data_IF_111551671253
#
_entry.id   IF_111551671253
#
_cell.length_a   1.000
_cell.length_b   1.000
_cell.length_c   1.000
_cell.angle_alpha   90.00
_cell.angle_beta   90.00
_cell.angle_gamma   90.00
#
_symmetry.space_group_name_H-M   'P 1'
#
loop_
_entity.id
_entity.type
_entity.pdbx_description
1 polymer ?
#
# COMPACT_ATOMS: atom_id res chain seq x y z
N UNK A 1 13.07 -4.20 19.65
CA UNK A 1 12.43 -2.50 19.45
C UNK A 1 12.19 -2.36 17.81
N UNK A 2 11.27 -3.04 17.06
CA UNK A 2 10.52 -3.22 15.99
C UNK A 2 10.29 -1.51 15.59
N UNK A 3 11.16 -0.67 15.17
CA UNK A 3 10.36 0.29 14.18
C UNK A 3 10.24 -0.60 13.04
N UNK A 4 8.68 -0.30 12.96
CA UNK A 4 8.38 -0.80 11.72
C UNK A 4 8.56 0.19 10.37
N UNK A 5 8.67 -0.31 9.04
CA UNK A 5 9.09 0.16 7.82
C UNK A 5 7.81 0.99 7.46
N UNK A 6 6.51 0.52 8.56
CA UNK A 6 5.51 1.72 7.99
C UNK A 6 5.57 3.23 9.16
N UNK A 7 5.97 3.06 9.81
CA UNK A 7 6.35 4.02 10.27
C UNK A 7 7.57 4.84 10.06
N UNK A 8 8.63 4.72 9.78
CA UNK A 8 9.45 5.23 8.64
C UNK A 8 9.24 6.40 7.62
N UNK A 9 8.05 5.38 6.81
CA UNK A 9 7.30 5.51 5.63
C UNK A 9 6.30 7.00 5.61
N UNK A 10 5.46 6.64 7.11
CA UNK A 10 4.40 7.86 7.25
C UNK A 10 5.79 8.93 7.94
N UNK A 11 6.97 9.22 8.41
CA UNK A 11 7.50 9.96 9.05
C UNK A 11 8.25 10.43 7.55
N UNK A 12 8.48 9.65 6.26
CA UNK A 12 8.81 10.44 5.09
C UNK A 12 7.29 11.33 4.55
N UNK A 13 6.36 10.58 4.32
CA UNK A 13 5.69 11.19 4.18
C UNK A 13 4.91 12.65 4.83
N UNK A 14 5.27 12.57 6.16
CA UNK A 14 4.93 13.88 6.65
C UNK A 14 5.93 14.88 6.31
N UNK A 15 7.44 15.02 6.09
CA UNK A 15 8.51 15.66 5.59
C UNK A 15 8.34 16.07 4.24
N UNK A 16 7.74 15.33 3.30
CA UNK A 16 7.07 15.59 2.19
C UNK A 16 6.29 16.60 2.12
N UNK A 17 5.09 16.20 2.88
CA UNK A 17 3.37 16.84 3.20
C UNK A 17 3.44 18.44 3.37
N UNK A 18 4.87 18.65 4.86
CA UNK A 18 5.03 19.91 4.81
C UNK A 18 5.95 20.99 4.06
N UNK A 19 6.33 19.86 2.91
CA UNK A 19 7.61 21.51 2.24
C UNK A 19 6.55 21.82 0.95
N UNK A 20 5.31 21.53 1.13
CA UNK A 20 4.90 21.82 -0.24
C UNK A 20 3.06 22.91 0.05
N UNK A 21 3.37 23.11 1.27
CA UNK A 21 1.96 24.11 2.04
C UNK A 21 1.85 25.36 1.72
N UNK A 22 2.86 25.86 0.81
CA UNK A 22 3.01 27.14 0.80
C UNK A 22 2.39 28.28 -0.24
N UNK A 23 2.59 27.52 -1.42
CA UNK A 23 2.21 28.15 -2.31
C UNK A 23 1.21 28.72 -3.07
N UNK A 24 -0.10 27.73 -2.85
CA UNK A 24 -1.66 28.37 -3.55
C UNK A 24 -2.56 27.74 -2.45
N UNK A 25 -2.70 29.64 -1.94
CA UNK A 25 -3.67 30.12 -1.30
C UNK A 25 -5.31 29.87 -2.04
N UNK A 26 -5.87 28.62 -3.06
CA UNK A 26 -6.70 28.55 -3.69
C UNK A 26 -6.98 26.67 -4.08
N UNK A 27 -5.69 26.18 -3.96
CA UNK A 27 -6.17 24.81 -3.77
C UNK A 27 -6.18 24.55 -2.43
N UNK A 28 -7.44 23.80 -2.08
CA UNK A 28 -8.12 22.99 -0.98
C UNK A 28 -7.11 21.85 -0.53
N UNK A 29 -6.81 20.20 -2.01
CA UNK A 29 -6.11 19.47 -2.06
C UNK A 29 -5.09 19.25 -2.48
N UNK A 30 -3.53 18.56 -2.30
CA UNK A 30 -2.78 18.58 -2.90
C UNK A 30 -2.74 17.72 -4.18
N UNK A 31 -3.76 17.55 -5.26
CA UNK A 31 -3.99 16.84 -6.36
C UNK A 31 -4.66 17.83 -7.56
N UNK A 32 -4.90 19.36 -6.04
CA UNK A 32 -5.32 20.38 -7.39
C UNK A 32 -4.39 21.52 -7.30
N UNK A 33 -2.53 21.35 -6.79
CA UNK A 33 -1.80 21.84 -6.95
C UNK A 33 -1.27 21.92 -8.28
N UNK A 34 -0.97 23.31 -9.08
CA UNK A 34 -0.37 23.48 -10.45
C UNK A 34 0.61 22.62 -11.01
N UNK A 35 1.47 22.02 -9.75
CA UNK A 35 3.09 21.73 -10.04
C UNK A 35 2.14 19.82 -9.59
N UNK A 36 1.15 19.46 -9.47
CA UNK A 36 0.75 18.16 -9.23
C UNK A 36 1.16 17.19 -10.44
N UNK A 37 1.51 16.26 -10.65
CA UNK A 37 1.99 15.56 -9.47
C UNK A 37 3.61 15.39 -8.76
N UNK A 38 4.25 16.58 -9.12
CA UNK A 38 5.40 16.79 -9.22
C UNK A 38 5.74 16.90 -7.72
N UNK A 39 6.51 15.79 -6.64
CA UNK A 39 6.72 15.68 -5.82
C UNK A 39 8.23 16.20 -5.55
N UNK A 40 8.09 17.07 -4.38
CA UNK A 40 9.66 18.22 -4.10
C UNK A 40 10.10 17.11 -2.67
N UNK A 41 11.29 17.42 -1.87
CA UNK A 41 11.61 17.04 -0.82
C UNK A 41 13.10 17.58 -0.29
N UNK A 42 13.00 17.45 0.84
CA UNK A 42 14.08 18.32 1.42
C UNK A 42 15.35 17.03 1.71
N UNK A 43 16.50 17.11 0.85
CA UNK A 43 17.25 16.03 1.11
C UNK A 43 18.32 16.08 2.04
N UNK A 44 18.26 17.13 2.74
CA UNK A 44 19.02 16.73 3.91
C UNK A 44 18.36 16.44 5.50
N UNK A 45 17.07 16.95 5.06
CA UNK A 45 15.59 16.27 6.27
C UNK A 45 16.22 15.14 6.18
N UNK A 46 16.01 14.67 5.15
CA UNK A 46 15.02 12.89 4.86
C UNK A 46 16.83 12.44 4.83
N UNK A 47 18.57 12.51 4.60
CA UNK A 47 18.78 11.83 4.32
C UNK A 47 19.83 11.34 5.62
N UNK A 48 19.84 11.55 6.76
CA UNK A 48 20.10 10.95 8.02
C UNK A 48 18.84 9.66 8.55
N UNK A 49 17.63 9.67 8.14
CA UNK A 49 16.40 8.96 8.05
C UNK A 49 16.41 7.44 7.32
N UNK A 50 16.92 8.43 6.45
CA UNK A 50 17.30 7.44 5.12
C UNK A 50 18.72 6.37 5.06
N UNK A 51 19.90 6.80 5.99
CA UNK A 51 21.14 6.30 5.67
C UNK A 51 20.38 5.30 7.40
N UNK A 52 19.84 5.75 8.72
CA UNK A 52 19.84 4.84 9.36
C UNK A 52 18.81 3.67 9.04
N UNK A 53 17.90 3.74 8.17
CA UNK A 53 17.17 2.64 7.42
C UNK A 53 18.04 1.65 6.65
N UNK A 54 18.92 2.25 5.60
CA UNK A 54 20.02 1.65 5.01
C UNK A 54 20.61 0.43 5.79
N UNK A 55 21.25 1.30 7.12
CA UNK A 55 21.89 0.63 8.09
C UNK A 55 21.01 -0.34 8.43
N UNK A 56 19.92 -0.88 9.25
CA UNK A 56 19.10 -1.89 9.63
C UNK A 56 18.59 -2.41 8.36
N UNK A 57 18.47 -2.00 6.90
CA UNK A 57 18.25 -3.27 6.06
C UNK A 57 19.36 -3.87 6.04
N UNK A 58 20.48 -3.30 5.95
CA UNK A 58 21.96 -3.99 5.50
C UNK A 58 22.02 -4.89 6.66
N UNK A 59 21.67 -4.75 8.23
CA UNK A 59 21.55 -5.72 9.07
C UNK A 59 20.71 -6.60 8.96
N UNK A 60 19.85 -6.56 9.15
CA UNK A 60 18.52 -7.34 8.60
C UNK A 60 19.14 -8.67 7.35
N UNK A 61 19.63 -7.66 6.40
CA UNK A 61 20.18 -8.86 5.51
C UNK A 61 21.27 -9.67 5.56
N UNK A 62 21.75 -9.19 6.58
CA UNK A 62 23.51 -9.98 6.53
C UNK A 62 23.08 -11.25 7.68
N UNK A 63 21.96 -11.32 8.80
CA UNK A 63 21.46 -12.08 9.37
C UNK A 63 20.90 -12.97 9.06
N UNK A 64 20.06 -12.41 7.66
CA UNK A 64 19.43 -13.71 7.44
C UNK A 64 19.71 -14.21 6.28
N UNK A 65 21.20 -13.57 5.77
CA UNK A 65 21.94 -14.68 4.82
C UNK A 65 22.68 -15.51 5.85
N UNK A 66 23.44 -15.58 6.66
CA UNK A 66 23.36 -16.32 8.05
C UNK A 66 23.13 -17.08 7.99
N UNK A 67 21.20 -17.76 8.28
CA UNK A 67 20.38 -18.34 8.57
C UNK A 67 20.56 -19.56 7.88
N UNK A 68 20.08 -20.75 8.23
CA UNK A 68 19.68 -22.12 7.44
C UNK A 68 18.62 -22.02 6.78
N UNK A 69 18.42 -22.57 5.47
CA UNK A 69 17.25 -22.75 5.07
C UNK A 69 15.56 -22.74 5.80
N UNK A 70 15.65 -23.33 6.95
CA UNK A 70 14.39 -24.09 7.51
C UNK A 70 14.22 -22.93 8.43
N UNK A 71 15.04 -21.88 9.10
CA UNK A 71 15.02 -20.95 9.80
C UNK A 71 14.66 -19.55 9.02
N UNK A 72 15.34 -19.49 7.86
CA UNK A 72 14.79 -18.10 6.69
C UNK A 72 13.34 -18.58 6.72
N UNK A 73 12.94 -19.71 6.40
CA UNK A 73 11.41 -20.25 5.59
C UNK A 73 11.04 -19.55 7.13
N UNK A 74 11.20 -19.92 8.11
CA UNK A 74 9.94 -19.82 9.28
C UNK A 74 10.07 -18.32 9.62
N UNK A 75 11.37 -17.63 9.33
CA UNK A 75 11.12 -16.25 9.29
C UNK A 75 10.60 -15.00 8.55
N UNK A 76 10.55 -15.87 7.06
CA UNK A 76 9.34 -15.16 6.16
C UNK A 76 8.32 -15.43 6.26
N UNK A 77 8.20 -16.46 6.88
CA UNK A 77 6.92 -16.76 7.08
C UNK A 77 6.32 -15.98 8.45
N UNK A 78 6.80 -15.75 9.14
CA UNK A 78 6.10 -15.14 10.69
C UNK A 78 6.26 -13.66 9.83
N UNK A 79 7.10 -13.24 8.77
CA UNK A 79 6.84 -11.99 8.52
C UNK A 79 5.42 -11.58 7.66
N UNK A 80 5.43 -12.33 7.17
CA UNK A 80 4.22 -11.97 6.39
C UNK A 80 2.85 -11.60 6.64
N UNK A 81 3.27 -12.92 7.24
CA UNK A 81 2.19 -13.14 8.39
C UNK A 81 1.34 -12.24 9.12
N UNK A 82 2.50 -11.49 9.80
CA UNK A 82 2.77 -10.15 10.73
C UNK A 82 2.20 -9.32 9.87
N UNK A 83 2.95 -8.84 8.33
CA UNK A 83 2.40 -7.88 7.69
C UNK A 83 1.07 -8.10 7.26
N UNK A 84 0.56 -8.87 6.81
CA UNK A 84 -0.45 -9.03 6.37
C UNK A 84 -1.73 -9.07 7.23
N UNK A 85 -1.43 -8.86 8.48
CA UNK A 85 -2.74 -8.99 9.28
C UNK A 85 -2.57 -7.59 10.24
N UNK A 86 -1.34 -6.83 10.38
CA UNK A 86 -1.31 -5.63 10.73
C UNK A 86 -1.61 -4.28 9.62
N UNK A 87 -1.55 -5.22 8.35
CA UNK A 87 -2.25 -4.46 7.14
C UNK A 87 -3.52 -4.41 6.95
N UNK A 88 -4.51 -5.11 7.38
CA UNK A 88 -6.01 -5.14 7.61
C UNK A 88 -6.32 -5.39 8.77
N UNK A 89 -5.93 -5.07 10.13
CA UNK A 89 -6.14 -4.94 11.02
C UNK A 89 -6.29 -3.14 11.03
N UNK A 90 -5.33 -2.23 10.25
CA UNK A 90 -5.22 -1.09 9.89
C UNK A 90 -6.67 -0.45 9.65
N UNK A 91 -7.00 -1.33 8.66
CA UNK A 91 -8.37 -0.72 8.22
C UNK A 91 -9.76 -1.76 8.77
N UNK A 92 -9.51 -2.13 10.20
CA UNK A 92 -10.53 -2.74 11.04
C UNK A 92 -10.81 -3.99 10.45
N UNK A 93 -10.40 -4.54 9.94
CA UNK A 93 -10.59 -6.58 9.36
C UNK A 93 -9.16 -6.84 10.14
N UNK A 94 -10.04 -7.51 11.25
CA UNK A 94 -9.27 -8.29 12.06
C UNK A 94 -9.19 -10.19 11.09
N UNK A 95 -8.37 -10.33 10.33
CA UNK A 95 -8.12 -11.45 9.92
C UNK A 95 -7.22 -12.99 11.56
N UNK A 96 -7.79 -13.80 10.94
CA UNK A 96 -7.80 -15.30 11.71
C UNK A 96 -6.23 -15.34 11.06
N UNK A 97 -4.82 -15.13 12.16
CA UNK A 97 -3.50 -15.19 12.03
C UNK A 97 -3.35 -16.34 11.45
N UNK A 98 -4.18 -17.94 11.99
CA UNK A 98 -3.40 -19.26 11.91
C UNK A 98 -3.93 -19.53 9.91
N UNK A 99 -5.11 -18.58 10.08
CA UNK A 99 -5.66 -18.49 8.23
C UNK A 99 -4.53 -17.91 7.37
N UNK A 100 -4.29 -17.00 7.87
CA UNK A 100 -3.03 -16.35 7.26
C UNK A 100 -1.73 -16.55 7.06
N UNK A 101 -1.41 -17.57 8.52
CA UNK A 101 -0.58 -18.08 8.35
C UNK A 101 0.10 -19.56 7.23
N UNK A 102 -1.22 -19.59 7.35
CA UNK A 102 -1.71 -21.06 6.75
C UNK A 102 -1.25 -21.46 5.05
N UNK A 103 -2.47 -19.93 4.18
CA UNK A 103 -2.17 -19.13 3.61
C UNK A 103 -0.90 -18.96 2.76
N UNK A 104 -0.08 -17.89 3.50
CA UNK A 104 1.16 -18.10 3.08
C UNK A 104 2.31 -19.28 3.04
N UNK A 105 2.35 -19.80 3.94
CA UNK A 105 2.79 -21.15 3.62
C UNK A 105 2.62 -21.96 2.54
N UNK A 106 1.26 -22.23 2.39
CA UNK A 106 1.09 -22.52 0.83
C UNK A 106 1.57 -22.14 -0.62
N UNK A 107 1.49 -21.10 -0.56
CA UNK A 107 2.50 -19.72 -1.47
C UNK A 107 3.40 -20.34 -1.43
N UNK A 108 4.52 -20.45 -0.57
CA UNK A 108 5.96 -20.67 0.15
C UNK A 108 5.94 -21.96 -0.33
N UNK A 109 4.96 -22.96 -0.75
CA UNK A 109 5.94 -24.39 -0.93
C UNK A 109 6.09 -24.42 1.01
N UNK A 110 5.77 -24.22 1.97
CA UNK A 110 6.29 -25.02 3.28
C UNK A 110 5.02 -25.95 3.81
N UNK A 111 5.75 -26.92 4.02
CA UNK A 111 4.67 -27.83 4.75
C UNK A 111 3.65 -27.14 6.03
N UNK A 112 2.76 -27.11 6.19
CA UNK A 112 2.35 -26.64 7.93
C UNK A 112 1.57 -27.51 8.10
N UNK A 113 1.85 -28.66 9.24
CA UNK A 113 0.63 -29.41 9.92
C UNK A 113 -0.52 -28.51 10.98
N UNK A 114 -1.87 -29.08 10.53
CA UNK A 114 -2.77 -28.48 11.97
C UNK A 114 -2.79 -27.35 12.09
N UNK A 115 -2.59 -26.53 10.68
CA UNK A 115 -3.29 -25.27 10.70
C UNK A 115 -4.95 -25.00 9.67
N UNK A 116 -5.68 -23.87 9.85
CA UNK A 116 -7.09 -24.31 9.27
C UNK A 116 -6.54 -23.83 8.27
N UNK A 117 -7.98 -24.58 6.97
CA UNK A 117 -7.49 -23.60 5.67
C UNK A 117 -8.32 -22.22 5.59
N UNK A 118 -7.17 -21.21 4.38
CA UNK A 118 -8.29 -20.07 4.71
C UNK A 118 -9.15 -20.00 3.45
N UNK A 119 -10.25 -19.06 4.00
CA UNK A 119 -11.20 -18.45 3.27
C UNK A 119 -10.62 -17.70 2.13
N UNK A 120 -11.88 -17.55 0.90
CA UNK A 120 -11.04 -16.87 -0.05
C UNK A 120 -11.13 -15.69 0.10
N UNK A 121 -11.38 -14.65 1.10
CA UNK A 121 -10.95 -13.36 1.41
C UNK A 121 -9.64 -13.31 2.55
N UNK A 122 -9.65 -14.31 3.22
CA UNK A 122 -7.62 -14.30 3.77
C UNK A 122 -6.78 -14.73 2.26
N UNK A 123 -7.76 -15.63 1.33
CA UNK A 123 -6.50 -16.33 0.35
C UNK A 123 -6.49 -14.97 -0.57
N UNK A 124 -7.79 -14.26 -0.82
CA UNK A 124 -7.10 -12.82 -1.53
C UNK A 124 -6.23 -12.19 -0.88
N UNK A 125 -5.96 -11.54 0.02
CA UNK A 125 -5.27 -10.59 1.11
C UNK A 125 -3.80 -11.47 1.06
N UNK A 126 -3.67 -12.37 1.45
CA UNK A 126 -2.17 -13.48 0.72
C UNK A 126 -1.55 -13.14 -0.30
N UNK A 127 -2.77 -13.26 -1.26
CA UNK A 127 -2.36 -13.50 -2.85
C UNK A 127 -1.95 -11.82 -3.28
N UNK A 128 -2.57 -10.83 -2.70
CA UNK A 128 -1.88 -9.46 -3.47
C UNK A 128 -0.90 -9.16 -2.83
N UNK A 129 -0.40 -9.39 -1.58
CA UNK A 129 1.08 -9.21 -0.72
C UNK A 129 1.83 -10.49 -1.46
N UNK A 130 1.81 -11.61 -1.86
CA UNK A 130 2.69 -12.83 -1.98
C UNK A 130 2.91 -12.04 -3.49
N UNK A 131 1.93 -11.54 -4.44
CA UNK A 131 2.17 -10.79 -6.07
C UNK A 131 3.27 -9.83 -5.61
N UNK A 132 2.75 -8.72 -5.00
CA UNK A 132 4.29 -8.01 -4.60
C UNK A 132 5.36 -8.32 -4.17
N UNK A 133 5.65 -9.15 -3.15
CA UNK A 133 6.47 -9.17 -2.93
C UNK A 133 7.79 -10.54 -3.64
N UNK A 134 6.85 -11.17 -4.28
CA UNK A 134 7.25 -12.28 -5.18
C UNK A 134 7.58 -11.64 -6.52
N UNK A 135 6.80 -11.17 -7.17
CA UNK A 135 6.53 -10.37 -8.75
C UNK A 135 7.25 -8.88 -8.66
N UNK A 136 7.92 -8.99 -7.79
CA UNK A 136 8.51 -6.57 -7.72
C UNK A 136 9.02 -6.21 -8.52
N UNK A 137 9.62 -7.11 -9.56
CA UNK A 137 10.24 -6.79 -11.10
C UNK A 137 9.21 -6.76 -11.70
N UNK A 138 8.21 -6.97 -11.79
CA UNK A 138 7.28 -7.34 -12.84
C UNK A 138 6.26 -6.02 -13.06
N UNK A 139 6.04 -5.02 -14.07
CA UNK A 139 5.33 -3.50 -14.03
C UNK A 139 4.18 -3.73 -13.14
N UNK A 140 4.28 -2.79 -12.69
CA UNK A 140 2.87 -2.42 -12.17
C UNK A 140 1.66 -1.84 -13.21
N UNK A 141 0.91 -2.78 -13.74
CA UNK A 141 -0.43 -2.33 -14.64
C UNK A 141 -1.62 -2.39 -13.85
N UNK A 142 -2.05 -1.59 -14.66
CA UNK A 142 -3.96 -1.52 -14.38
C UNK A 142 -4.55 -2.95 -14.53
N UNK A 143 -4.11 -4.03 -15.08
CA UNK A 143 -4.61 -5.16 -15.17
C UNK A 143 -4.48 -5.68 -13.60
N UNK A 144 -2.96 -5.81 -13.23
CA UNK A 144 -2.21 -6.67 -12.14
C UNK A 144 -3.11 -5.43 -11.04
N UNK A 145 -3.14 -4.19 -10.68
CA UNK A 145 -4.55 -3.31 -9.73
C UNK A 145 -6.11 -3.96 -9.64
N UNK A 146 -6.49 -4.36 -10.97
CA UNK A 146 -7.66 -4.71 -11.01
C UNK A 146 -7.28 -6.28 -10.64
N UNK A 147 -6.49 -7.01 -11.12
CA UNK A 147 -6.50 -8.87 -10.33
C UNK A 147 -6.44 -8.40 -8.48
N UNK A 148 -5.90 -7.63 -8.12
CA UNK A 148 -5.42 -7.32 -6.75
C UNK A 148 -6.99 -6.86 -5.87
N UNK A 149 -7.48 -5.95 -6.61
CA UNK A 149 -9.04 -5.49 -5.98
C UNK A 149 -9.82 -6.40 -6.24
N UNK A 150 -9.97 -7.50 -7.31
CA UNK A 150 -10.76 -8.49 -7.24
C UNK A 150 -10.50 -9.78 -6.20
N UNK A 151 -9.46 -9.67 -5.97
CA UNK A 151 -8.83 -10.79 -4.57
C UNK A 151 -9.28 -10.22 -3.62
N UNK A 152 -8.96 -8.56 -3.32
CA UNK A 152 -9.73 -7.89 -2.08
C UNK A 152 -11.68 -8.30 -1.58
N UNK A 153 -11.97 -8.42 -3.03
CA UNK A 153 -13.37 -8.55 -3.24
C UNK A 153 -14.25 -9.48 -3.20
N UNK A 154 -13.70 -10.67 -3.19
CA UNK A 154 -14.34 -11.87 -4.20
C UNK A 154 -15.96 -11.86 -4.72
N UNK A 155 -16.43 -11.35 -3.55
CA UNK A 155 -18.07 -11.34 -3.25
C UNK A 155 -18.72 -10.13 -4.44
N UNK A 156 -18.00 -9.16 -4.86
CA UNK A 156 -18.37 -7.51 -5.09
C UNK A 156 -18.99 -7.25 -4.25
N UNK A 157 -18.50 -7.06 -2.87
CA UNK A 157 -19.16 -6.34 -1.89
C UNK A 157 -17.95 -5.47 -0.87
N UNK A 158 -18.14 -5.05 -0.55
CA UNK A 158 -17.80 -4.37 1.24
C UNK A 158 -18.30 -3.82 1.92
N UNK A 159 -17.95 -5.29 2.91
CA UNK A 159 -19.35 -4.97 4.61
C UNK A 159 -20.84 -5.90 3.59
N UNK A 160 -21.95 -4.59 3.94
CA UNK A 160 -23.19 -4.95 2.83
C UNK A 160 -22.99 -4.24 1.85
N UNK A 161 -22.37 -2.93 1.16
CA UNK A 161 -22.43 -2.25 -0.12
C UNK A 161 -21.69 -3.07 -1.09
N UNK A 162 -22.69 -3.04 -2.14
CA UNK A 162 -21.74 -3.66 -3.61
C UNK A 162 -21.08 -2.26 -4.31
N UNK A 163 -20.16 -2.97 -4.76
CA UNK A 163 -18.65 -2.27 -5.43
C UNK A 163 -18.47 -2.48 -6.38
N UNK A 164 -17.94 -1.61 -7.19
CA UNK A 164 -17.02 -1.83 -8.66
C UNK A 164 -16.30 -2.22 -8.17
N UNK A 165 -15.71 -3.88 -9.08
CA UNK A 165 -14.48 -4.59 -8.99
C UNK A 165 -14.03 -4.63 -9.93
N UNK A 166 -12.38 -4.86 -9.86
CA UNK A 166 -11.74 -5.20 -11.22
C UNK A 166 -11.51 -3.97 -12.30
N UNK A 167 -12.09 -2.93 -11.85
CA UNK A 167 -12.08 -1.67 -12.45
C UNK A 167 -12.23 -0.29 -11.79
N UNK A 168 -11.86 1.00 -12.52
CA UNK A 168 -11.79 2.15 -11.43
C UNK A 168 -13.47 2.52 -10.90
N UNK A 169 -13.30 2.89 -10.19
CA UNK A 169 -14.23 3.54 -9.29
C UNK A 169 -15.57 4.55 -10.51
N UNK A 170 -16.38 4.31 -10.31
CA UNK A 170 -17.56 5.51 -11.32
C UNK A 170 -18.33 6.27 -10.24
N UNK A 171 -19.28 6.81 -11.41
CA UNK A 171 -20.08 7.42 -11.08
C UNK A 171 -19.75 9.76 -10.65
N UNK A 172 -20.52 9.97 -10.38
CA UNK A 172 -20.81 11.40 -10.36
C UNK A 172 -20.45 12.16 -9.14
N UNK A 173 -20.72 10.99 -7.72
CA UNK A 173 -21.10 11.30 -6.45
C UNK A 173 -19.26 11.76 -6.13
N UNK A 174 -18.66 13.05 -5.46
CA UNK A 174 -17.23 12.75 -5.23
C UNK A 174 -16.54 11.84 -4.01
N UNK A 175 -15.55 10.75 -4.09
CA UNK A 175 -15.03 10.49 -3.03
C UNK A 175 -14.79 11.21 -1.95
N UNK A 176 -15.36 11.22 -0.84
CA UNK A 176 -14.90 11.51 0.44
C UNK A 176 -14.12 10.96 1.68
N UNK A 177 -13.11 11.06 2.37
CA UNK A 177 -12.73 11.73 3.47
C UNK A 177 -13.40 12.11 4.62
N UNK A 178 -14.57 11.27 5.55
CA UNK A 178 -15.75 12.23 6.81
C UNK A 178 -15.55 11.85 7.54
N UNK A 179 -15.39 12.66 8.40
CA UNK A 179 -15.55 12.12 10.16
C UNK A 179 -16.75 12.94 10.37
N UNK A 180 -17.95 12.20 11.24
CA UNK A 180 -18.88 12.75 12.51
C UNK A 180 -19.68 12.19 12.03
N UNK A 181 -21.07 12.16 12.94
CA UNK A 181 -22.20 11.87 12.64
C UNK A 181 -23.54 12.25 11.79
N UNK A 182 -24.00 11.31 10.99
CA UNK A 182 -24.44 11.96 9.91
C UNK A 182 -25.70 13.16 10.32
N UNK A 183 -25.33 14.52 9.35
CA UNK A 183 -25.77 15.64 9.32
C UNK A 183 -24.77 16.05 9.66
N UNK A 184 -23.79 16.31 10.26
CA UNK A 184 -22.37 16.92 10.94
C UNK A 184 -21.78 16.56 10.28
N UNK A 185 -20.94 15.63 9.17
CA UNK A 185 -20.23 15.45 8.78
C UNK A 185 -19.07 16.39 8.20
N UNK A 186 -17.60 15.99 8.43
CA UNK A 186 -16.89 17.15 8.44
C UNK A 186 -15.51 16.43 6.98
N UNK A 187 -15.95 17.20 5.79
CA UNK A 187 -14.83 16.68 5.09
C UNK A 187 -13.77 16.84 5.27
N UNK A 188 -12.46 15.77 5.40
CA UNK A 188 -11.34 15.99 5.08
C UNK A 188 -10.19 16.26 4.39
N UNK A 189 -10.46 15.34 3.14
CA UNK A 189 -10.50 14.71 1.57
C UNK A 189 -11.72 14.68 0.55
N UNK A 190 -11.60 15.16 -0.23
CA UNK A 190 -11.94 14.81 -1.21
C UNK A 190 -10.98 14.50 -2.50
N UNK A 191 -11.08 12.83 -3.61
CA UNK A 191 -10.12 12.99 -4.39
C UNK A 191 -10.63 13.12 -5.70
N UNK A 192 -9.59 13.02 -6.69
CA UNK A 192 -9.95 13.39 -8.07
C UNK A 192 -11.62 13.01 -8.56
N UNK A 193 -12.19 13.92 -9.45
CA UNK A 193 -13.44 13.12 -10.27
C UNK A 193 -13.34 11.89 -10.99
N UNK A 194 -14.50 10.76 -10.52
CA UNK A 194 -14.03 9.23 -11.60
C UNK A 194 -13.17 9.59 -13.21
N UNK A 195 -14.20 10.60 -13.35
CA UNK A 195 -13.87 10.57 -15.31
C UNK A 195 -12.21 11.17 -15.70
N UNK A 196 -11.63 11.56 -14.47
CA UNK A 196 -9.92 12.12 -14.12
C UNK A 196 -9.15 10.58 -13.74
N UNK A 197 -9.77 9.98 -13.12
CA UNK A 197 -8.98 8.56 -12.53
C UNK A 197 -8.19 7.55 -13.86
N UNK A 198 -8.42 7.68 -14.82
CA UNK A 198 -7.68 6.79 -15.91
C UNK A 198 -6.58 7.69 -16.49
N UNK A 199 -6.99 8.74 -16.47
CA UNK A 199 -5.58 10.11 -16.90
C UNK A 199 -4.39 9.93 -15.80
N UNK A 200 -4.88 9.89 -14.41
CA UNK A 200 -4.50 10.47 -12.55
C UNK A 200 -3.12 8.93 -12.89
N UNK A 201 -4.24 7.58 -12.97
CA UNK A 201 -3.84 6.15 -13.17
C UNK A 201 -2.60 6.17 -14.29
N UNK A 202 -2.57 6.46 -14.95
CA UNK A 202 -1.76 6.36 -16.31
C UNK A 202 -0.73 7.51 -16.04
N UNK A 203 -0.36 8.90 -15.59
CA UNK A 203 0.87 9.27 -14.90
C UNK A 203 1.24 8.22 -13.93
N UNK A 204 0.70 8.01 -13.02
CA UNK A 204 1.45 7.13 -11.76
C UNK A 204 1.83 6.04 -12.58
N UNK A 205 1.17 5.00 -12.94
CA UNK A 205 1.61 3.72 -13.41
C UNK A 205 2.75 3.94 -14.18
N UNK A 206 2.81 5.33 -15.17
CA UNK A 206 4.04 5.84 -16.18
C UNK A 206 5.44 5.82 -15.06
N UNK A 207 4.81 6.74 -14.13
CA UNK A 207 6.03 7.07 -12.96
C UNK A 207 6.67 5.40 -12.09
N UNK A 208 5.89 5.15 -11.63
CA UNK A 208 5.99 3.94 -10.95
C UNK A 208 6.91 3.14 -11.62
N UNK A 209 6.67 2.46 -13.02
CA UNK A 209 7.79 1.87 -14.30
C UNK A 209 8.77 2.49 -14.05
N UNK A 210 9.07 3.76 -14.18
CA UNK A 210 9.94 4.03 -14.44
C UNK A 210 11.15 4.10 -13.80
N UNK A 211 12.45 3.96 -14.01
CA UNK A 211 13.40 3.44 -13.47
C UNK A 211 14.25 5.00 -13.14
N UNK A 212 13.67 5.80 -12.35
CA UNK A 212 14.59 6.86 -11.63
C UNK A 212 15.30 6.39 -10.31
N UNK A 213 16.14 7.47 -9.88
CA UNK A 213 17.12 7.31 -9.26
C UNK A 213 16.96 7.80 -8.04
N UNK A 214 15.66 7.02 -7.58
CA UNK A 214 14.96 8.18 -6.11
C UNK A 214 15.40 6.81 -5.24
N UNK A 215 15.77 7.26 -3.89
CA UNK A 215 15.69 6.16 -2.97
C UNK A 215 14.64 5.15 -2.93
N UNK A 216 14.63 3.50 -3.01
CA UNK A 216 13.12 3.08 -2.81
C UNK A 216 12.52 3.04 -1.63
N UNK A 217 13.07 3.42 -0.06
CA UNK A 217 12.09 4.12 0.38
C UNK A 217 11.39 4.97 0.55
N UNK A 218 11.95 6.10 -0.32
CA UNK A 218 11.28 7.31 -1.07
C UNK A 218 10.16 7.35 -2.19
N UNK A 219 10.83 6.62 -2.76
CA UNK A 219 9.73 6.06 -3.58
C UNK A 219 8.96 4.83 -3.91
N UNK A 220 8.46 3.93 -2.42
CA UNK A 220 7.52 3.37 -1.77
C UNK A 220 6.66 4.77 -1.15
N UNK A 221 7.26 5.59 -0.55
CA UNK A 221 6.03 6.68 0.52
C UNK A 221 5.30 7.56 -0.84
N UNK A 222 6.19 7.98 -1.85
CA UNK A 222 5.82 9.19 -2.99
C UNK A 222 4.62 7.91 -3.86
N UNK A 223 4.62 6.77 -3.94
CA UNK A 223 4.06 5.77 -4.30
C UNK A 223 2.55 5.48 -3.67
N UNK A 224 2.41 5.16 -2.51
CA UNK A 224 1.49 5.51 -1.43
C UNK A 224 0.94 6.57 -1.67
N UNK A 225 1.24 7.98 -0.89
CA UNK A 225 0.59 9.21 -0.87
C UNK A 225 0.47 9.15 -2.28
N UNK A 226 0.78 8.81 -3.69
CA UNK A 226 -0.27 9.02 -4.92
C UNK A 226 -0.91 8.70 -4.85
N UNK A 227 -1.61 7.76 -4.98
CA UNK A 227 -2.15 6.09 -5.01
C UNK A 227 -2.96 7.06 -4.08
N UNK A 228 -3.04 6.62 -2.66
CA UNK A 228 -4.24 7.09 -2.06
C UNK A 228 -4.70 8.57 -2.36
N UNK A 229 -3.92 9.08 -2.96
CA UNK A 229 -4.41 11.05 -3.59
C UNK A 229 -5.61 10.09 -4.45
N UNK A 230 -5.11 9.86 -5.76
CA UNK A 230 -5.86 9.12 -6.63
C UNK A 230 -7.17 9.21 -5.72
N UNK A 231 -7.22 8.09 -4.84
CA UNK A 231 -7.83 7.04 -4.48
C UNK A 231 -8.98 6.10 -5.68
N UNK A 232 -8.64 5.28 -6.10
CA UNK A 232 -8.87 4.75 -7.92
C UNK A 232 -10.17 4.02 -7.63
N UNK A 233 -10.05 2.91 -6.40
CA UNK A 233 -11.45 2.83 -6.13
C UNK A 233 -12.27 2.91 -5.00
N UNK A 234 -13.48 2.12 -5.32
CA UNK A 234 -14.46 2.23 -4.12
C UNK A 234 -14.57 2.26 -2.46
N UNK A 235 -13.02 1.16 -2.28
CA UNK A 235 -12.70 0.92 -1.18
C UNK A 235 -11.41 -0.19 -1.62
N UNK A 236 -10.79 -0.84 -0.65
CA UNK A 236 -9.78 -1.47 -0.50
C UNK A 236 -7.86 -0.56 -0.70
N UNK A 237 -8.39 0.93 -1.40
CA UNK A 237 -7.11 1.40 -1.55
C UNK A 237 -6.21 1.59 -0.74
N UNK A 238 -6.23 1.69 0.89
CA UNK A 238 -5.34 2.00 2.10
C UNK A 238 -4.43 0.71 1.89
N UNK A 239 -5.44 -0.55 1.53
CA UNK A 239 -4.58 -2.07 1.43
C UNK A 239 -3.94 -2.37 0.20
N UNK A 240 -4.10 -1.56 -1.12
CA UNK A 240 -3.22 -1.77 -2.40
C UNK A 240 -2.34 -0.90 -2.01
N UNK A 241 -2.28 0.36 -1.71
CA UNK A 241 -1.46 1.59 -1.24
C UNK A 241 -0.31 1.18 -0.91
N UNK A 242 -0.35 0.49 0.66
CA UNK A 242 0.92 -0.60 1.35
C UNK A 242 0.86 -1.55 0.58
N UNK A 243 0.70 -2.15 -0.31
CA UNK A 243 1.09 -3.28 -1.05
C UNK A 243 2.02 -3.21 -1.91
N UNK A 244 1.72 -1.71 -3.08
CA UNK A 244 2.66 -0.91 -3.96
C UNK A 244 3.87 -0.35 -3.20
N UNK A 245 4.01 -0.11 -1.93
CA UNK A 245 5.02 0.40 -1.36
C UNK A 245 5.95 -0.86 -1.22
N UNK A 246 5.41 -2.25 -1.01
CA UNK A 246 5.98 -3.75 -1.12
C UNK A 246 6.94 -3.94 -2.00
N UNK A 247 6.57 -3.52 -3.46
CA UNK A 247 7.30 -3.53 -4.79
C UNK A 247 8.47 -3.06 -4.54
N UNK A 248 8.71 -1.88 -3.81
CA UNK A 248 10.13 -0.86 -3.21
C UNK A 248 11.14 -1.65 -2.19
N UNK A 249 10.40 -2.46 -1.66
CA UNK A 249 11.30 -2.60 0.42
C UNK A 249 11.50 -4.15 0.11
#
# INVERSE_FOLDING_TARGET
>A
MRISINYVVMSVLIIIFTAKYTENMNAIYIWQQTDWPNFTWDDAKLSYKLGKVRGLQGKLVGKMSALGFDLKNSAILDTLTADITKSSEIEGEILNSDQVRSSVARHLGIETEGLPEADRYVDGVVQLMMDATQNYMKPLTDERLFNWHAALFPTGRSGMYKITVADWRQGVEPMQVISGAMGKEKVHYQAPDSDNIPFQMKLFLDWVNDDQKIDPVLKAAIAHLWFVTIHPFDDGNGRIARTIMDLFL
#
